data_IF_008611783241
#
_entry.id   IF_008611783241
#
_cell.length_a   1.000
_cell.length_b   1.000
_cell.length_c   1.000
_cell.angle_alpha   90.00
_cell.angle_beta   90.00
_cell.angle_gamma   90.00
#
_symmetry.space_group_name_H-M   'P 1'
#
loop_
_entity.id
_entity.type
_entity.pdbx_description
1 polymer ?
#
# COMPACT_ATOMS: atom_id res chain seq x y z
N UNK A 1 -8.55 6.66 15.56
CA UNK A 1 -7.14 7.02 15.48
C UNK A 1 -6.33 5.71 15.29
N UNK A 2 -5.40 5.22 14.21
CA UNK A 2 -4.48 4.10 15.08
C UNK A 2 -3.36 4.81 15.98
N UNK A 3 -3.12 4.23 16.81
CA UNK A 3 -1.51 4.68 17.70
C UNK A 3 -0.61 3.37 17.63
N UNK A 4 0.59 3.88 17.31
CA UNK A 4 1.73 2.83 18.10
C UNK A 4 2.53 3.46 19.24
N UNK A 5 2.98 2.49 19.72
CA UNK A 5 3.77 2.35 20.77
C UNK A 5 5.07 2.47 19.85
N UNK A 6 6.17 3.74 20.71
CA UNK A 6 7.54 4.15 20.21
C UNK A 6 8.36 2.81 21.04
N UNK A 7 9.43 2.69 19.98
CA UNK A 7 10.12 1.97 20.39
C UNK A 7 11.20 2.09 21.35
N UNK A 8 11.47 3.39 21.43
CA UNK A 8 12.31 3.92 22.19
C UNK A 8 12.08 4.65 23.60
N UNK A 9 10.72 5.05 23.78
CA UNK A 9 9.98 5.45 25.05
C UNK A 9 8.85 4.74 25.60
N UNK A 10 8.72 3.87 24.73
CA UNK A 10 7.02 3.07 24.94
C UNK A 10 6.19 4.12 25.16
N UNK A 11 6.23 5.30 24.71
CA UNK A 11 5.02 6.29 24.36
C UNK A 11 3.90 6.21 23.54
N UNK A 12 2.55 6.73 23.26
CA UNK A 12 2.03 6.00 22.21
C UNK A 12 2.43 6.88 21.13
N UNK A 13 1.67 7.19 20.02
CA UNK A 13 2.30 8.37 18.85
C UNK A 13 1.44 7.68 18.17
N UNK A 14 1.21 8.84 17.12
CA UNK A 14 0.41 8.36 15.49
C UNK A 14 1.11 7.79 14.69
N UNK A 15 0.08 6.89 14.14
CA UNK A 15 1.15 5.55 13.52
C UNK A 15 2.03 6.11 12.48
N UNK A 16 1.55 7.64 11.50
CA UNK A 16 2.12 8.36 10.69
C UNK A 16 2.82 9.26 11.13
N UNK A 17 3.66 8.98 12.26
CA UNK A 17 3.94 9.99 12.67
C UNK A 17 5.96 9.56 12.29
N UNK A 18 6.39 10.44 11.83
CA UNK A 18 7.99 10.20 11.44
C UNK A 18 8.63 10.18 12.77
N UNK A 19 8.40 11.30 13.61
CA UNK A 19 9.22 11.66 14.89
C UNK A 19 8.05 11.26 15.90
N UNK A 20 8.79 10.62 16.94
CA UNK A 20 7.88 10.62 18.14
C UNK A 20 7.78 12.10 19.37
N UNK A 21 6.72 12.83 19.38
CA UNK A 21 6.41 13.68 20.36
C UNK A 21 6.94 14.15 21.40
N UNK A 22 7.41 12.66 22.21
CA UNK A 22 7.81 12.61 23.30
C UNK A 22 9.33 12.52 23.89
N UNK A 23 10.23 11.80 22.76
CA UNK A 23 11.91 11.30 22.70
C UNK A 23 12.24 12.52 21.88
N UNK A 24 11.71 12.59 20.81
CA UNK A 24 11.88 13.63 19.62
C UNK A 24 12.81 12.28 18.72
N UNK A 25 12.99 11.04 18.81
CA UNK A 25 13.69 9.95 17.81
C UNK A 25 12.98 9.55 16.54
N UNK A 26 13.39 9.78 15.25
CA UNK A 26 13.18 9.35 14.70
C UNK A 26 11.95 7.65 14.41
N UNK A 27 10.69 7.68 14.47
CA UNK A 27 10.12 6.22 15.04
C UNK A 27 9.87 5.69 13.23
N UNK A 28 9.95 6.27 12.29
CA UNK A 28 10.21 5.75 10.91
C UNK A 28 9.78 4.43 10.96
N UNK A 29 8.44 3.92 10.69
CA UNK A 29 8.21 2.66 9.95
C UNK A 29 7.36 3.31 8.59
N UNK A 30 8.37 2.99 7.83
CA UNK A 30 8.04 2.97 6.24
C UNK A 30 6.44 2.58 6.41
N UNK A 31 5.89 3.89 6.22
CA UNK A 31 4.24 2.89 5.27
C UNK A 31 4.83 2.62 4.10
N UNK A 32 4.98 1.35 4.18
CA UNK A 32 4.82 0.17 2.91
C UNK A 32 3.08 0.45 2.94
N UNK A 33 2.72 1.62 1.92
CA UNK A 33 1.34 1.73 1.33
C UNK A 33 1.76 0.36 0.85
N UNK A 34 0.92 -0.44 1.33
CA UNK A 34 0.75 -2.00 0.25
C UNK A 34 -0.35 -1.40 -0.64
N UNK A 35 0.26 -0.71 -1.73
CA UNK A 35 -0.31 -0.04 -2.89
C UNK A 35 -0.95 -1.53 -3.25
N UNK A 36 -1.88 -2.54 -2.42
CA UNK A 36 -2.31 -3.85 -3.07
C UNK A 36 -4.21 -3.14 -3.81
N UNK A 37 -3.76 -2.73 -5.09
CA UNK A 37 -5.40 -2.05 -5.59
C UNK A 37 -4.40 -1.95 -7.36
N UNK A 38 -3.79 -2.69 -8.02
CA UNK A 38 -3.02 -2.28 -8.99
C UNK A 38 -2.75 -3.05 -10.01
N UNK A 39 -2.95 -4.29 -9.37
CA UNK A 39 -2.40 -5.63 -9.73
C UNK A 39 -3.82 -6.45 -10.16
N UNK A 40 -4.95 -6.20 -9.85
CA UNK A 40 -5.88 -7.31 -10.51
C UNK A 40 -6.49 -6.70 -11.68
N UNK A 41 -6.65 -5.68 -12.04
CA UNK A 41 -6.74 -4.91 -12.95
C UNK A 41 -5.93 -4.85 -14.79
N UNK A 42 -4.47 -5.00 -14.34
CA UNK A 42 -3.99 -5.88 -15.47
C UNK A 42 -4.36 -7.18 -16.21
N UNK A 43 -4.77 -8.23 -14.78
CA UNK A 43 -5.18 -9.60 -15.51
C UNK A 43 -6.61 -8.95 -16.76
N UNK A 44 -7.65 -8.63 -15.73
CA UNK A 44 -9.13 -7.85 -16.45
C UNK A 44 -9.19 -7.39 -17.69
N UNK A 45 -7.83 -6.51 -17.90
CA UNK A 45 -7.23 -5.90 -19.15
C UNK A 45 -6.34 -7.01 -20.35
N UNK A 46 -5.95 -7.99 -19.37
CA UNK A 46 -5.45 -9.49 -20.57
C UNK A 46 -6.88 -10.10 -21.12
N UNK A 47 -7.11 -10.10 -20.09
CA UNK A 47 -8.57 -11.41 -20.90
C UNK A 47 -9.54 -10.69 -21.50
N UNK A 48 -9.38 -9.35 -21.63
CA UNK A 48 -10.97 -8.42 -22.69
C UNK A 48 -10.19 -8.62 -24.11
N UNK A 49 -8.35 -8.10 -24.31
CA UNK A 49 -7.79 -7.93 -25.52
C UNK A 49 -7.75 -9.56 -26.42
N UNK A 50 -7.22 -10.71 -25.26
CA UNK A 50 -7.10 -12.16 -25.76
C UNK A 50 -8.66 -12.27 -26.49
N UNK A 51 -9.28 -12.20 -25.80
CA UNK A 51 -10.93 -12.15 -26.61
C UNK A 51 -11.59 -11.62 -27.66
N UNK A 52 -11.26 -10.25 -27.82
CA UNK A 52 -11.05 -9.53 -28.78
C UNK A 52 -10.14 -10.02 -29.93
N UNK A 53 -9.20 -10.49 -30.25
CA UNK A 53 -8.16 -10.56 -30.99
C UNK A 53 -8.65 -12.00 -31.33
N UNK A 54 -9.67 -12.98 -30.50
CA UNK A 54 -9.74 -14.48 -30.90
C UNK A 54 -11.01 -13.91 -32.02
N UNK A 55 -12.23 -12.95 -31.15
CA UNK A 55 -13.08 -12.53 -32.38
C UNK A 55 -13.32 -12.26 -33.83
N UNK A 56 -11.76 -11.08 -33.82
CA UNK A 56 -11.22 -10.77 -34.50
C UNK A 56 -10.70 -11.65 -35.70
N UNK A 57 -10.00 -12.80 -35.48
CA UNK A 57 -9.69 -13.87 -36.23
C UNK A 57 -11.12 -15.45 -36.78
N UNK A 58 -12.35 -14.82 -35.97
CA UNK A 58 -13.18 -15.58 -36.36
C UNK A 58 -14.14 -14.77 -37.62
N UNK A 59 -13.70 -13.88 -38.08
CA UNK A 59 -14.18 -13.52 -39.23
C UNK A 59 -13.68 -13.27 -40.27
#
# INVERSE_FOLDING_TARGET
MKMQKCPHCSEENKIYARVCSYCMKTIGVEHKVKMSSVGNWVIVFMVVVVWFIWSMNKD
#
